data_IF_516213130606
#
_entry.id   IF_516213130606
#
_cell.length_a   1.000
_cell.length_b   1.000
_cell.length_c   1.000
_cell.angle_alpha   90.00
_cell.angle_beta   90.00
_cell.angle_gamma   90.00
#
_symmetry.space_group_name_H-M   'P 1'
#
loop_
_entity.id
_entity.type
_entity.pdbx_description
1 polymer ?
#
# COMPACT_ATOMS: atom_id res chain seq x y z
N UNK A 1 2.33 -3.66 3.86
CA UNK A 1 2.82 -2.12 4.83
C UNK A 1 2.47 -1.37 3.84
N UNK A 2 2.71 -0.20 3.23
CA UNK A 2 2.04 0.69 2.24
C UNK A 2 0.94 0.46 1.69
N UNK A 3 -0.09 -0.30 1.33
CA UNK A 3 -1.54 -0.60 0.99
C UNK A 3 -2.45 -0.38 2.45
N UNK A 4 -1.51 -0.60 3.30
CA UNK A 4 -2.50 -0.58 4.91
C UNK A 4 -2.10 0.38 5.45
N UNK A 5 -1.57 1.42 5.15
CA UNK A 5 -1.61 2.32 5.05
C UNK A 5 -2.55 3.72 4.10
N UNK A 6 -1.84 3.42 3.20
CA UNK A 6 -2.97 3.92 1.81
C UNK A 6 -4.65 3.88 1.96
N UNK A 7 -4.91 2.58 2.45
CA UNK A 7 -6.21 2.47 2.53
C UNK A 7 -7.52 3.44 3.18
N UNK A 8 -7.05 3.22 4.40
CA UNK A 8 -8.05 5.08 5.26
C UNK A 8 -7.54 5.89 4.89
N UNK A 9 -6.37 6.36 4.13
CA UNK A 9 -5.82 7.59 4.22
C UNK A 9 -6.49 8.09 2.63
N UNK A 10 -6.75 7.19 1.73
CA UNK A 10 -7.49 7.79 0.16
C UNK A 10 -8.63 7.99 0.44
N UNK A 11 -9.36 7.10 1.93
CA UNK A 11 -10.62 7.37 1.92
C UNK A 11 -10.97 9.27 2.62
N UNK A 12 -10.09 8.93 3.15
CA UNK A 12 -10.26 10.48 3.79
C UNK A 12 -9.42 11.99 2.79
N UNK A 13 -8.60 11.33 2.47
CA UNK A 13 -7.45 12.46 1.63
C UNK A 13 -8.03 13.09 0.21
N UNK A 14 -8.77 11.34 -0.94
CA UNK A 14 -8.77 12.09 -2.14
C UNK A 14 -10.35 12.53 -2.32
N UNK A 15 -11.51 12.94 -1.39
CA UNK A 15 -12.47 14.10 -1.68
C UNK A 15 -11.55 15.15 -1.42
N UNK A 16 -10.81 15.71 -0.29
CA UNK A 16 -9.72 16.74 -0.15
C UNK A 16 -9.43 17.37 -1.36
N UNK A 17 -8.40 16.19 -2.00
CA UNK A 17 -8.02 16.62 -2.95
C UNK A 17 -8.40 16.68 -4.20
N UNK A 18 -9.46 16.10 -4.80
CA UNK A 18 -10.26 16.05 -5.28
C UNK A 18 -11.38 17.71 -5.38
N UNK A 19 -11.53 17.91 -4.02
CA UNK A 19 -12.40 19.29 -4.00
C UNK A 19 -11.06 20.52 -4.37
N UNK A 20 -9.89 20.56 -3.77
CA UNK A 20 -8.42 21.58 -3.81
C UNK A 20 -8.10 21.67 -5.78
N UNK A 21 -8.31 20.47 -6.19
CA UNK A 21 -7.78 20.51 -7.72
C UNK A 21 -9.12 20.72 -8.75
N UNK A 22 -10.44 20.81 -7.97
CA UNK A 22 -11.47 20.28 -8.95
C UNK A 22 -11.39 19.14 -9.69
N UNK A 23 -11.13 18.08 -9.36
CA UNK A 23 -11.14 16.98 -10.29
C UNK A 23 -12.09 15.76 -9.48
N UNK A 24 -12.60 15.01 -10.20
CA UNK A 24 -13.75 14.20 -9.87
C UNK A 24 -13.13 13.65 -8.42
N UNK A 25 -14.28 12.87 -7.54
CA UNK A 25 -13.91 12.21 -6.81
C UNK A 25 -14.54 10.95 -6.63
N UNK A 26 -13.69 10.20 -6.80
CA UNK A 26 -12.95 8.49 -7.11
C UNK A 26 -14.22 8.17 -6.20
N UNK A 27 -13.99 8.26 -4.93
CA UNK A 27 -14.34 7.53 -3.75
C UNK A 27 -16.25 7.56 -3.27
N UNK A 28 -16.25 8.57 -4.01
CA UNK A 28 -18.01 9.39 -3.87
C UNK A 28 -18.36 8.09 -4.61
N UNK A 29 -18.55 7.70 -5.82
CA UNK A 29 -18.95 6.55 -6.73
C UNK A 29 -18.68 4.84 -6.32
N UNK A 30 -18.22 5.14 -4.82
CA UNK A 30 -17.88 3.90 -4.23
C UNK A 30 -18.72 3.96 -2.72
N UNK A 31 -19.27 5.09 -2.85
CA UNK A 31 -20.26 5.64 -1.24
C UNK A 31 -18.78 6.25 -0.35
N UNK A 32 -17.69 6.80 -0.39
CA UNK A 32 -17.00 6.46 0.50
C UNK A 32 -16.21 5.80 0.60
N UNK A 33 -16.51 4.44 0.34
CA UNK A 33 -15.62 3.22 0.62
C UNK A 33 -14.24 3.25 -0.27
N UNK A 34 -13.47 2.79 -0.22
CA UNK A 34 -11.99 2.21 -0.79
C UNK A 34 -12.59 1.54 -2.00
N UNK A 35 -12.28 2.11 -3.47
CA UNK A 35 -12.46 1.14 -4.87
C UNK A 35 -11.16 -0.02 -4.32
N UNK A 36 -11.96 -1.51 -4.67
CA UNK A 36 -11.45 -2.94 -4.39
C UNK A 36 -12.30 -3.78 -5.25
N UNK A 37 -11.55 -4.77 -5.18
CA UNK A 37 -12.58 -5.88 -5.81
C UNK A 37 -13.87 -6.13 -5.18
N UNK A 38 -13.85 -5.86 -4.24
CA UNK A 38 -15.45 -6.36 -3.29
C UNK A 38 -16.37 -4.94 -3.15
N UNK A 39 -16.07 -3.84 -3.40
CA UNK A 39 -16.14 -2.68 -2.51
C UNK A 39 -16.66 -2.25 -4.17
N UNK A 40 -16.43 -2.86 -5.54
CA UNK A 40 -16.43 -2.06 -6.67
C UNK A 40 -15.47 -0.84 -6.76
N UNK A 41 -15.60 -0.13 -8.03
CA UNK A 41 -15.15 1.37 -8.92
C UNK A 41 -13.66 1.01 -8.68
N UNK A 42 -13.38 -0.45 -9.58
CA UNK A 42 -12.09 -0.60 -10.71
C UNK A 42 -12.28 0.03 -11.78
N UNK A 43 -12.93 0.14 -12.41
CA UNK A 43 -13.70 0.02 -13.54
C UNK A 43 -14.57 1.77 -13.42
N UNK A 44 -13.89 2.60 -12.83
CA UNK A 44 -13.94 3.98 -12.97
C UNK A 44 -13.17 4.89 -13.73
N UNK A 45 -13.02 5.47 -14.33
CA UNK A 45 -12.65 6.50 -15.47
C UNK A 45 -10.78 6.27 -15.37
N UNK A 46 -10.05 6.94 -14.66
CA UNK A 46 -8.53 6.60 -14.53
C UNK A 46 -8.08 5.43 -13.90
N UNK A 47 -8.94 4.49 -12.78
CA UNK A 47 -8.16 3.73 -12.04
C UNK A 47 -7.92 2.54 -12.97
N UNK A 48 -8.69 1.91 -13.64
CA UNK A 48 -8.20 0.48 -14.90
C UNK A 48 -6.61 1.32 -15.61
N UNK A 49 -6.48 2.48 -16.17
CA UNK A 49 -5.57 2.80 -16.73
C UNK A 49 -3.86 2.96 -15.54
N UNK A 50 -4.56 3.12 -14.77
CA UNK A 50 -3.29 4.11 -13.96
C UNK A 50 -2.77 2.38 -13.00
N UNK A 51 -3.81 0.96 -13.11
CA UNK A 51 -3.58 0.14 -12.20
C UNK A 51 -2.38 -0.78 -13.32
N UNK A 52 -3.25 -0.16 -15.01
CA UNK A 52 -2.30 -1.03 -15.70
C UNK A 52 -0.73 -0.56 -16.20
N UNK A 53 -0.60 0.75 -15.90
CA UNK A 53 0.20 1.87 -16.17
C UNK A 53 0.99 1.71 -14.74
N UNK A 54 0.61 1.65 -13.42
CA UNK A 54 1.96 1.25 -12.34
C UNK A 54 2.09 -0.36 -12.29
N UNK A 55 1.77 -1.10 -12.80
CA UNK A 55 1.72 -2.35 -12.89
C UNK A 55 2.90 -2.86 -13.81
N UNK A 56 2.99 -2.02 -15.02
CA UNK A 56 3.57 -1.93 -16.11
C UNK A 56 5.15 -1.53 -15.76
N UNK A 57 4.99 -0.52 -14.95
CA UNK A 57 6.19 0.23 -14.17
C UNK A 57 7.12 -0.35 -12.74
N UNK A 58 6.18 -1.14 -11.83
CA UNK A 58 6.76 -2.03 -11.24
C UNK A 58 7.37 -3.38 -11.78
N UNK A 59 6.85 -3.65 -12.75
CA UNK A 59 7.14 -5.29 -13.37
C UNK A 59 8.37 -4.42 -13.89
N UNK A 60 8.60 -3.17 -14.05
CA UNK A 60 10.00 -3.13 -14.79
C UNK A 60 11.26 -2.82 -13.66
N UNK A 61 10.78 -2.03 -12.57
CA UNK A 61 11.71 -2.19 -11.53
C UNK A 61 12.05 -3.63 -11.45
N UNK A 62 10.86 -4.78 -11.08
CA UNK A 62 11.33 -5.86 -10.72
C UNK A 62 12.01 -6.36 -11.06
N UNK A 63 12.27 -6.54 -12.66
CA UNK A 63 13.02 -6.94 -13.95
C UNK A 63 14.83 -6.84 -13.33
N UNK A 64 14.36 -5.59 -13.20
CA UNK A 64 16.39 -5.00 -12.53
C UNK A 64 16.68 -5.49 -11.59
N UNK A 65 15.53 -5.92 -10.27
CA UNK A 65 15.92 -6.54 -8.81
C UNK A 65 16.42 -7.83 -9.08
N UNK A 66 15.48 -8.30 -10.50
CA UNK A 66 15.86 -9.81 -10.91
C UNK A 66 17.42 -9.62 -11.86
N UNK A 67 17.72 -9.07 -12.45
CA UNK A 67 19.09 -9.06 -12.85
C UNK A 67 20.18 -8.69 -11.49
N UNK A 68 19.67 -7.80 -10.78
CA UNK A 68 20.77 -7.78 -9.28
C UNK A 68 20.61 -9.01 -9.05
N UNK A 69 20.02 -9.66 -8.56
CA UNK A 69 20.06 -10.58 -7.26
C UNK A 69 20.49 -11.74 -8.53
N UNK A 70 20.37 -12.01 -9.79
CA UNK A 70 21.47 -13.03 -10.51
C UNK A 70 22.67 -12.62 -10.78
N UNK A 71 23.06 -11.30 -10.80
CA UNK A 71 24.89 -10.65 -10.63
C UNK A 71 24.99 -10.98 -9.48
N UNK A 72 25.14 -10.56 -7.99
CA UNK A 72 24.74 -10.72 -7.00
C UNK A 72 24.76 -12.34 -6.34
N UNK A 73 24.46 -13.20 -6.74
CA UNK A 73 24.56 -14.63 -6.58
C UNK A 73 24.16 -14.99 -4.81
N UNK A 74 25.42 -15.92 -4.20
CA UNK A 74 24.92 -16.01 -2.67
C UNK A 74 25.19 -14.88 -1.59
N UNK A 75 25.40 -13.34 -2.08
CA UNK A 75 25.64 -12.09 -1.46
C UNK A 75 24.42 -11.36 -1.11
N UNK A 76 23.63 -12.44 -2.32
CA UNK A 76 22.32 -11.32 -2.13
C UNK A 76 21.45 -11.79 -0.71
N UNK A 77 21.09 -10.58 -0.08
CA UNK A 77 20.26 -10.50 0.60
C UNK A 77 18.72 -9.64 0.39
N UNK A 78 17.73 -10.78 1.27
CA UNK A 78 16.18 -10.33 1.06
C UNK A 78 15.98 -8.61 1.57
N UNK A 79 15.69 -7.90 0.76
CA UNK A 79 14.95 -6.94 1.53
C UNK A 79 15.89 -6.02 1.66
N UNK A 80 17.65 -5.93 1.02
CA UNK A 80 18.83 -5.03 1.42
C UNK A 80 18.58 -4.12 -0.15
N UNK A 81 18.63 -2.80 0.39
CA UNK A 81 18.59 -1.63 -0.61
C UNK A 81 19.86 -1.11 -0.86
N UNK A 82 20.70 -1.47 -0.39
CA UNK A 82 22.12 -1.08 0.14
C UNK A 82 22.49 0.90 -0.70
N UNK A 83 22.19 1.57 -0.99
CA UNK A 83 22.57 2.89 -0.81
C UNK A 83 21.50 3.65 0.16
N UNK A 84 20.74 2.81 0.64
CA UNK A 84 20.02 3.55 2.14
C UNK A 84 20.16 3.09 3.38
N UNK A 85 21.36 1.70 3.95
CA UNK A 85 21.76 1.11 4.95
C UNK A 85 21.03 2.09 5.83
N UNK A 86 20.13 1.92 7.05
CA UNK A 86 20.50 2.73 8.18
C UNK A 86 21.25 1.45 9.03
N UNK A 87 21.55 0.38 8.98
CA UNK A 87 22.09 -0.56 9.99
C UNK A 87 23.31 -1.57 9.00
N UNK A 88 24.41 -2.07 8.82
CA UNK A 88 25.58 -2.45 8.36
C UNK A 88 24.99 -4.21 8.73
N UNK A 89 25.17 -5.09 7.76
CA UNK A 89 24.29 -6.40 8.02
C UNK A 89 25.06 -6.71 9.10
N UNK A 90 25.00 -8.02 9.78
CA UNK A 90 25.64 -9.03 11.06
C UNK A 90 25.26 -7.96 12.36
N UNK A 91 24.86 -6.71 12.31
CA UNK A 91 25.29 -6.22 13.48
C UNK A 91 23.79 -6.50 14.38
N UNK A 92 24.42 -5.84 15.59
CA UNK A 92 22.45 -6.73 16.08
C UNK A 92 21.82 -5.33 15.96
N UNK A 93 21.85 -4.36 15.84
CA UNK A 93 20.93 -3.16 15.28
C UNK A 93 19.95 -3.68 14.06
N UNK A 94 21.01 -4.07 12.78
CA UNK A 94 20.55 -4.67 11.72
C UNK A 94 19.48 -5.82 11.85
N UNK A 95 19.42 -6.79 12.98
CA UNK A 95 18.68 -7.69 13.36
C UNK A 95 17.61 -7.38 14.26
N UNK A 96 17.27 -6.33 14.83
CA UNK A 96 16.67 -5.75 15.36
C UNK A 96 15.29 -4.70 14.73
N UNK A 97 15.85 -4.30 13.67
CA UNK A 97 15.69 -3.39 12.48
C UNK A 97 14.30 -4.35 11.66
N UNK A 98 15.39 -5.84 11.48
CA UNK A 98 14.53 -6.37 10.50
C UNK A 98 13.22 -7.18 11.03
N UNK A 99 13.82 -7.63 12.52
CA UNK A 99 12.36 -8.04 13.02
C UNK A 99 11.44 -7.21 13.55
N UNK A 100 11.78 -5.86 13.67
CA UNK A 100 10.91 -4.47 13.64
C UNK A 100 10.04 -4.61 12.29
N UNK A 101 10.79 -4.81 11.10
CA UNK A 101 10.44 -4.46 10.18
C UNK A 101 9.69 -6.01 9.91
N UNK A 102 9.67 -7.50 10.13
CA UNK A 102 8.58 -8.33 10.20
C UNK A 102 7.28 -8.45 11.12
N UNK A 103 7.44 -7.56 11.77
CA UNK A 103 7.02 -7.86 13.00
C UNK A 103 5.20 -6.58 12.13
N UNK A 104 5.62 -5.64 12.00
CA UNK A 104 5.09 -4.43 11.36
C UNK A 104 4.12 -5.09 10.02
N UNK A 105 5.39 -5.87 9.23
CA UNK A 105 4.51 -6.53 7.92
C UNK A 105 3.11 -7.35 8.30
N UNK A 106 3.72 -8.07 9.50
CA UNK A 106 2.85 -8.64 9.85
C UNK A 106 1.33 -8.33 10.38
N UNK A 107 1.71 -7.81 10.97
CA UNK A 107 0.34 -6.62 11.89
C UNK A 107 -0.43 -5.76 10.46
N UNK A 108 0.74 -5.14 9.44
CA UNK A 108 -0.18 -4.39 8.45
C UNK A 108 -1.00 -5.93 6.90
N UNK A 109 -0.83 -6.71 7.32
CA UNK A 109 -1.31 -7.98 6.59
C UNK A 109 -2.31 -8.33 6.87
N UNK A 110 -2.41 -8.41 8.45
CA UNK A 110 -4.11 -8.44 9.03
C UNK A 110 -4.86 -7.76 8.73
N UNK A 111 -3.97 -6.02 9.22
CA UNK A 111 -4.72 -4.93 9.23
C UNK A 111 -5.24 -4.74 7.83
N UNK A 112 -4.60 -5.16 6.56
CA UNK A 112 -5.58 -4.80 5.43
C UNK A 112 -6.65 -6.05 5.13
N UNK A 113 -6.61 -7.06 5.43
CA UNK A 113 -7.39 -8.09 5.56
C UNK A 113 -8.32 -7.81 6.38
N UNK A 114 -9.01 -7.05 7.60
CA UNK A 114 -9.56 -6.64 8.55
C UNK A 114 -10.18 -5.48 7.73
N UNK A 115 -10.00 -4.38 7.03
CA UNK A 115 -10.02 -3.50 6.47
C UNK A 115 -11.09 -3.77 5.20
N UNK A 116 -10.59 -4.35 4.68
CA UNK A 116 -11.22 -5.64 3.29
C UNK A 116 -12.27 -6.14 3.37
N UNK A 117 -12.63 -7.01 4.70
CA UNK A 117 -13.61 -7.66 5.54
C UNK A 117 -14.44 -6.43 6.18
N UNK A 118 -14.28 -6.06 6.88
CA UNK A 118 -15.03 -4.86 7.51
C UNK A 118 -15.99 -3.93 6.67
N UNK A 119 -15.38 -3.45 5.69
CA UNK A 119 -15.46 -2.40 4.97
C UNK A 119 -16.82 -3.35 3.91
N UNK A 120 -16.58 -4.66 3.07
CA UNK A 120 -17.50 -5.16 2.57
C UNK A 120 -18.75 -5.83 3.41
N UNK A 121 -18.16 -5.97 4.87
CA UNK A 121 -19.78 -6.82 5.44
C UNK A 121 -21.13 -5.50 6.27
N UNK A 122 -19.85 -4.32 6.59
CA UNK A 122 -20.30 -3.29 7.34
C UNK A 122 -21.10 -1.89 6.53
N UNK A 123 -20.41 -1.98 5.29
CA UNK A 123 -20.73 -0.87 3.96
C UNK A 123 -20.03 0.38 4.91
N UNK A 124 -19.26 0.58 5.76
CA UNK A 124 -18.74 2.02 6.48
C UNK A 124 -17.46 2.12 5.81
N UNK A 125 -16.76 3.14 5.55
CA UNK A 125 -15.12 3.68 5.42
C UNK A 125 -14.26 2.87 6.45
N UNK A 126 -13.02 2.76 6.41
CA UNK A 126 -12.16 1.93 7.35
C UNK A 126 -12.04 3.43 7.68
N UNK A 127 -11.65 4.65 7.18
CA UNK A 127 -11.20 6.15 7.80
C UNK A 127 -12.39 6.13 8.65
N UNK A 128 -13.73 6.09 9.39
CA UNK A 128 -14.32 6.18 9.55
C UNK A 128 -14.62 5.68 11.10
N UNK A 129 -14.01 4.19 10.90
CA UNK A 129 -14.08 3.26 12.49
C UNK A 129 -12.59 3.68 13.21
N UNK A 130 -11.92 4.31 12.61
CA UNK A 130 -10.54 4.36 13.08
C UNK A 130 -10.46 5.87 13.98
N UNK A 131 -10.06 5.67 14.87
CA UNK A 131 -10.34 7.04 15.62
C UNK A 131 -9.26 8.36 15.75
N UNK A 132 -9.84 9.22 15.14
CA UNK A 132 -9.00 10.71 14.65
C UNK A 132 -8.84 10.88 13.22
N UNK A 133 -9.43 9.84 12.74
CA UNK A 133 -9.74 9.24 11.22
C UNK A 133 -10.68 9.67 10.71
N UNK A 134 -11.92 9.26 11.44
CA UNK A 134 -13.37 9.80 10.83
C UNK A 134 -13.71 11.07 10.65
N UNK A 135 -14.78 11.12 10.80
CA UNK A 135 -15.13 12.40 10.25
C UNK A 135 -15.97 13.38 11.72
#
# INVERSE_FOLDING_TARGET
MLAAVAFPLQEKFNPLLAAMFKLPNLVEETDGLSPTVLNGGLEQGPIPFSVITFGFLVALVELRGIDIKRAEGDDWVIGDYRSLRIAEPGTEQFFKLQEGEIWNSRIAMMAILAYVAQEFVSGISTADTIPGLGA
#
